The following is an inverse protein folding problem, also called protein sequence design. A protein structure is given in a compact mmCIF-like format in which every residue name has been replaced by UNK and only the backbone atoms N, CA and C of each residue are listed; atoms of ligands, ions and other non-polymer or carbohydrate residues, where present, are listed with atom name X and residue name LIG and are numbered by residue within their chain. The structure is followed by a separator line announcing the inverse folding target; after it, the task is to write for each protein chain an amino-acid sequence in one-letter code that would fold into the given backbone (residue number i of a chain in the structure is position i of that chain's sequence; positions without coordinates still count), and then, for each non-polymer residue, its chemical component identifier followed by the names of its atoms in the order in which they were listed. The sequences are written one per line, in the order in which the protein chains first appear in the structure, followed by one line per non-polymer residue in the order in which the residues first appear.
data_IF_309431638355
#
_entry.id   IF_309431638355
#
_cell.length_a   1.000
_cell.length_b   1.000
_cell.length_c   1.000
_cell.angle_alpha   90.00
_cell.angle_beta   90.00
_cell.angle_gamma   90.00
#
_symmetry.space_group_name_H-M   'P 1'
#
loop_
_entity.id
_entity.type
_entity.pdbx_description
1 polymer ?
#
# COMPACT_ATOMS: atom_id res chain seq x y z
N UNK A 1 -6.40 -1.16 70.16
CA UNK A 1 -7.12 -2.36 69.24
C UNK A 1 -7.93 -1.70 68.35
N UNK A 2 -8.35 -1.86 66.57
CA UNK A 2 -8.53 -0.98 65.99
C UNK A 2 -10.03 -1.27 65.65
N UNK A 3 -10.84 -0.23 65.32
CA UNK A 3 -12.04 -0.59 64.42
C UNK A 3 -11.75 0.63 63.69
N UNK A 4 -11.60 0.77 62.69
CA UNK A 4 -12.42 1.99 61.25
C UNK A 4 -12.97 1.36 60.49
N UNK A 5 -13.88 2.24 60.75
CA UNK A 5 -15.38 2.59 59.58
C UNK A 5 -15.55 2.19 58.42
N UNK A 6 -16.06 1.56 57.69
CA UNK A 6 -15.98 1.76 55.79
C UNK A 6 -16.82 3.29 55.46
N UNK A 7 -15.79 4.18 54.25
CA UNK A 7 -17.10 5.00 53.75
C UNK A 7 -17.86 4.38 52.77
N UNK A 8 -19.58 5.34 52.72
CA UNK A 8 -20.44 5.42 52.24
C UNK A 8 -20.24 6.09 50.65
N UNK A 9 -21.12 4.99 50.11
CA UNK A 9 -21.41 5.10 48.23
C UNK A 9 -22.47 6.51 48.84
N UNK A 10 -21.81 7.28 47.88
CA UNK A 10 -22.27 8.34 47.07
C UNK A 10 -23.49 8.51 45.80
N UNK A 11 -24.74 8.47 45.90
CA UNK A 11 -25.31 8.08 44.66
C UNK A 11 -25.51 9.47 44.39
N UNK A 12 -25.06 9.60 42.95
CA UNK A 12 -25.30 10.92 42.51
C UNK A 12 -26.40 10.96 41.55
N UNK A 13 -27.41 11.41 41.33
CA UNK A 13 -28.68 11.48 40.79
C UNK A 13 -28.25 12.10 39.34
N UNK A 14 -28.66 11.66 37.85
CA UNK A 14 -28.29 12.28 36.89
C UNK A 14 -30.10 11.83 36.27
N UNK A 15 -30.92 13.07 36.10
CA UNK A 15 -31.90 13.20 35.26
C UNK A 15 -31.90 12.98 33.98
N UNK A 16 -32.73 12.01 33.71
CA UNK A 16 -32.82 11.63 32.02
C UNK A 16 -33.90 12.54 31.58
N UNK A 17 -33.58 13.66 30.55
CA UNK A 17 -34.17 14.30 29.79
C UNK A 17 -34.90 13.30 28.83
N UNK A 18 -36.05 13.56 28.36
CA UNK A 18 -36.67 12.11 27.82
C UNK A 18 -36.57 12.66 26.20
N UNK A 19 -36.26 11.25 25.30
CA UNK A 19 -36.03 10.91 23.87
C UNK A 19 -37.31 12.27 22.79
N UNK A 20 -36.89 12.83 22.24
CA UNK A 20 -37.86 12.88 20.83
C UNK A 20 -38.43 12.26 20.37
N UNK A 21 -39.38 11.39 19.96
CA UNK A 21 -40.28 11.03 19.49
C UNK A 21 -40.62 11.44 17.81
N UNK A 22 -40.29 11.03 16.65
CA UNK A 22 -40.73 11.36 15.30
C UNK A 22 -41.65 11.77 15.07
N UNK A 23 -42.57 12.97 14.74
CA UNK A 23 -43.31 13.15 14.22
C UNK A 23 -44.08 12.82 12.62
N UNK A 24 -45.32 12.02 12.68
CA UNK A 24 -45.71 11.65 11.39
C UNK A 24 -45.40 12.49 10.10
N UNK A 25 -45.08 11.67 8.98
CA UNK A 25 -44.94 12.47 7.81
C UNK A 25 -46.37 11.82 7.00
N UNK A 26 -47.64 12.92 6.58
CA UNK A 26 -48.83 12.74 6.42
C UNK A 26 -48.32 12.36 4.68
N UNK A 27 -48.76 11.32 4.30
CA UNK A 27 -49.21 10.78 2.52
C UNK A 27 -50.41 11.75 2.18
N UNK A 28 -50.01 11.75 1.16
CA UNK A 28 -51.63 11.62 0.24
C UNK A 28 -50.97 12.93 -1.64
N UNK A 29 -51.50 12.79 -1.83
CA UNK A 29 -51.90 11.43 -3.46
C UNK A 29 -50.60 11.99 -4.87
N UNK A 30 -50.51 11.08 -5.41
CA UNK A 30 -49.77 10.93 -6.83
C UNK A 30 -50.95 11.66 -7.68
N UNK A 31 -50.59 12.69 -8.79
CA UNK A 31 -51.11 12.68 -10.12
C UNK A 31 -50.33 13.01 -11.05
N UNK A 32 -49.88 12.28 -12.07
CA UNK A 32 -49.25 12.27 -13.16
C UNK A 32 -49.08 13.17 -14.20
N UNK A 33 -48.18 13.80 -14.80
CA UNK A 33 -47.80 14.47 -15.60
C UNK A 33 -46.28 14.33 -16.45
N UNK A 34 -46.62 13.39 -17.58
CA UNK A 34 -45.10 13.02 -18.69
C UNK A 34 -43.76 13.71 -18.40
N UNK A 35 -43.04 12.80 -19.03
CA UNK A 35 -41.78 13.64 -18.89
C UNK A 35 -41.41 14.04 -20.35
N UNK A 36 -40.79 14.90 -20.94
CA UNK A 36 -40.25 15.07 -22.31
C UNK A 36 -39.57 14.27 -23.38
N UNK A 37 -39.59 14.66 -24.59
CA UNK A 37 -38.47 13.63 -25.52
C UNK A 37 -37.55 14.12 -25.78
N UNK A 38 -36.51 13.14 -26.12
CA UNK A 38 -35.33 13.77 -26.47
C UNK A 38 -35.19 14.45 -27.65
N UNK A 39 -34.08 15.15 -28.08
CA UNK A 39 -33.71 16.25 -29.15
C UNK A 39 -32.98 14.90 -30.40
N UNK A 40 -33.40 15.28 -31.24
CA UNK A 40 -32.95 14.81 -32.90
C UNK A 40 -31.92 15.78 -32.78
N UNK A 41 -30.39 15.47 -33.02
CA UNK A 41 -30.09 16.07 -34.11
C UNK A 41 -29.80 15.31 -35.68
N UNK A 42 -29.89 15.76 -36.51
CA UNK A 42 -29.77 15.41 -37.90
C UNK A 42 -28.14 15.23 -38.45
N UNK A 43 -27.72 14.90 -38.10
CA UNK A 43 -26.59 15.01 -39.57
C UNK A 43 -26.13 14.54 -40.84
N UNK A 44 -26.87 15.31 -41.58
CA UNK A 44 -26.96 15.60 -42.76
C UNK A 44 -25.15 15.05 -43.76
N UNK A 45 -25.18 13.62 -44.31
CA UNK A 45 -23.79 12.98 -44.40
C UNK A 45 -24.13 13.84 -46.37
N UNK A 46 -23.30 14.21 -46.53
CA UNK A 46 -23.18 15.02 -48.37
C UNK A 46 -22.30 14.32 -48.92
N UNK A 47 -22.71 13.18 -49.39
CA UNK A 47 -21.92 12.35 -50.23
C UNK A 47 -21.68 12.96 -52.40
N UNK A 48 -20.01 13.07 -52.32
CA UNK A 48 -19.86 13.98 -53.51
C UNK A 48 -19.97 12.99 -54.68
N UNK A 49 -20.37 13.99 -55.73
CA UNK A 49 -21.10 12.99 -56.89
C UNK A 49 -20.21 12.29 -58.21
N UNK A 50 -20.43 11.18 -58.53
CA UNK A 50 -19.90 10.14 -59.32
C UNK A 50 -19.78 10.70 -60.40
N UNK A 51 -18.29 10.56 -61.29
CA UNK A 51 -17.76 10.58 -62.22
C UNK A 51 -17.51 9.28 -63.06
N UNK A 52 -17.79 9.41 -64.41
CA UNK A 52 -17.88 8.32 -65.07
C UNK A 52 -16.55 7.17 -65.36
N UNK A 53 -17.03 5.87 -65.70
CA UNK A 53 -15.80 4.99 -65.93
C UNK A 53 -15.75 5.02 -67.60
N UNK A 54 -14.24 5.01 -68.15
CA UNK A 54 -14.47 4.40 -69.48
C UNK A 54 -13.88 2.56 -69.42
N UNK A 55 -14.51 2.27 -70.23
CA UNK A 55 -14.49 0.89 -70.78
C UNK A 55 -13.30 0.46 -71.37
N UNK A 56 -12.70 -0.41 -70.55
CA UNK A 56 -11.97 -1.57 -71.85
C UNK A 56 -11.50 -2.81 -70.75
N UNK A 57 -12.07 -4.03 -71.54
CA UNK A 57 -11.59 -5.03 -71.19
C UNK A 57 -10.57 -5.31 -71.52
N UNK A 58 -9.09 -5.71 -70.63
CA UNK A 58 -7.72 -6.47 -71.60
C UNK A 58 -6.88 -6.25 -70.07
N UNK A 59 -7.10 -7.35 -69.37
CA UNK A 59 -5.56 -7.96 -67.90
C UNK A 59 -6.33 -8.31 -67.28
N UNK A 60 -7.10 -9.33 -66.88
CA UNK A 60 -7.86 -10.02 -65.21
C UNK A 60 -7.42 -11.42 -65.43
N UNK A 61 -6.15 -12.17 -66.02
CA UNK A 61 -5.85 -13.23 -65.54
C UNK A 61 -3.67 -13.12 -65.62
N UNK A 62 -3.82 -12.33 -64.53
CA UNK A 62 -1.95 -12.34 -64.01
C UNK A 62 -1.85 -12.27 -62.43
N UNK A 63 -3.14 -11.47 -61.90
CA UNK A 63 -2.74 -11.06 -60.30
C UNK A 63 -3.02 -11.93 -59.33
N UNK A 64 -3.72 -13.35 -59.32
CA UNK A 64 -4.68 -13.85 -58.49
C UNK A 64 -3.19 -14.82 -57.74
N UNK A 65 -2.07 -14.90 -58.47
CA UNK A 65 -1.47 -16.07 -57.49
C UNK A 65 -0.13 -16.21 -57.54
N UNK A 66 0.03 -14.88 -57.11
CA UNK A 66 1.24 -14.03 -56.34
C UNK A 66 0.85 -13.28 -55.09
N UNK A 67 -0.46 -12.57 -54.50
CA UNK A 67 -0.72 -12.04 -53.08
C UNK A 67 -1.33 -13.21 -52.25
N UNK A 68 -1.90 -14.53 -52.71
CA UNK A 68 -2.07 -15.74 -51.69
C UNK A 68 -0.56 -16.22 -51.13
N UNK A 69 0.72 -15.66 -51.76
CA UNK A 69 2.09 -16.41 -51.05
C UNK A 69 2.61 -15.14 -50.30
N UNK A 70 2.52 -13.80 -50.50
CA UNK A 70 2.99 -12.59 -49.84
C UNK A 70 1.78 -12.53 -48.30
N UNK A 71 0.67 -12.97 -48.45
CA UNK A 71 -0.44 -13.46 -47.02
C UNK A 71 0.02 -14.39 -46.11
N UNK A 72 0.23 -15.56 -46.67
CA UNK A 72 0.87 -16.56 -45.90
C UNK A 72 2.25 -16.49 -44.50
N UNK A 73 3.04 -15.50 -45.55
CA UNK A 73 4.51 -15.21 -44.77
C UNK A 73 4.40 -14.03 -43.76
N UNK A 74 3.37 -13.30 -43.99
CA UNK A 74 3.22 -11.81 -43.09
C UNK A 74 2.65 -12.23 -41.98
N UNK A 75 1.75 -13.14 -41.93
CA UNK A 75 0.97 -13.79 -40.47
C UNK A 75 1.89 -13.79 -39.74
N UNK A 76 2.64 -15.03 -40.10
CA UNK A 76 3.74 -15.36 -39.04
C UNK A 76 4.97 -14.80 -38.18
N UNK A 77 5.46 -13.52 -39.40
CA UNK A 77 6.15 -12.74 -38.57
C UNK A 77 5.91 -11.40 -38.11
N UNK A 78 4.14 -11.56 -38.21
CA UNK A 78 3.14 -10.17 -37.34
C UNK A 78 3.27 -11.18 -36.05
N UNK A 79 2.39 -12.25 -36.06
CA UNK A 79 2.51 -12.81 -34.62
C UNK A 79 3.67 -12.78 -33.77
N UNK A 80 4.90 -12.66 -34.29
CA UNK A 80 6.07 -13.07 -33.78
C UNK A 80 6.49 -11.59 -32.85
N UNK A 81 6.31 -10.51 -33.66
CA UNK A 81 6.80 -9.19 -33.45
C UNK A 81 5.82 -8.33 -32.95
N UNK A 82 4.30 -9.12 -32.19
CA UNK A 82 3.56 -8.27 -31.33
C UNK A 82 4.25 -8.43 -29.93
N UNK A 83 4.91 -9.59 -29.59
CA UNK A 83 5.04 -10.17 -28.22
C UNK A 83 6.22 -9.95 -27.73
N UNK A 84 7.25 -8.77 -28.28
CA UNK A 84 8.47 -8.24 -27.72
C UNK A 84 8.27 -6.93 -27.73
N UNK A 85 7.47 -6.06 -27.53
CA UNK A 85 7.18 -4.86 -27.17
C UNK A 85 7.25 -4.13 -25.57
N UNK A 86 8.35 -2.98 -25.25
CA UNK A 86 7.58 -2.48 -24.03
C UNK A 86 6.22 -1.81 -23.84
N UNK A 87 5.45 -2.22 -22.76
CA UNK A 87 3.97 -1.64 -23.33
C UNK A 87 2.91 -2.60 -23.47
N UNK A 88 3.18 -3.94 -24.45
CA UNK A 88 2.00 -4.38 -25.13
C UNK A 88 0.70 -4.27 -23.98
N UNK A 89 -0.32 -3.68 -24.59
CA UNK A 89 -1.55 -4.27 -23.95
C UNK A 89 -2.02 -5.82 -23.47
N UNK A 90 -2.53 -6.07 -22.74
CA UNK A 90 -3.02 -7.60 -21.62
C UNK A 90 -3.11 -8.06 -22.93
N UNK A 91 -2.90 -9.51 -23.41
CA UNK A 91 -3.53 -10.27 -24.20
C UNK A 91 -4.76 -10.42 -24.33
N UNK A 92 -5.71 -10.75 -25.53
CA UNK A 92 -6.82 -11.15 -24.61
C UNK A 92 -7.25 -12.50 -23.93
N UNK A 93 -6.35 -12.89 -24.25
CA UNK A 93 -6.52 -14.68 -23.29
C UNK A 93 -6.45 -13.79 -21.38
N UNK A 94 -5.35 -12.79 -21.22
CA UNK A 94 -5.37 -11.98 -20.12
C UNK A 94 -6.35 -11.51 -19.13
N UNK A 95 -6.61 -10.32 -20.10
CA UNK A 95 -7.98 -10.23 -19.97
C UNK A 95 -9.09 -10.95 -19.19
N UNK A 96 -9.47 -12.27 -20.68
CA UNK A 96 -10.61 -13.21 -20.54
C UNK A 96 -10.11 -13.95 -18.64
N UNK A 97 -8.69 -14.10 -18.20
CA UNK A 97 -8.63 -15.00 -17.01
C UNK A 97 -8.39 -13.76 -15.95
N UNK A 98 -8.29 -12.93 -16.25
CA UNK A 98 -8.49 -11.99 -14.87
C UNK A 98 -10.44 -11.80 -14.98
N UNK A 99 -10.71 -11.78 -15.84
CA UNK A 99 -12.27 -12.14 -16.02
C UNK A 99 -12.60 -12.91 -15.29
N UNK A 100 -12.19 -13.81 -14.95
CA UNK A 100 -12.48 -15.37 -14.58
C UNK A 100 -12.29 -14.88 -12.91
N UNK A 101 -11.70 -14.12 -12.27
CA UNK A 101 -11.07 -13.95 -11.00
C UNK A 101 -9.33 -14.24 -10.62
N UNK A 102 -8.86 -14.81 -11.83
CA UNK A 102 -7.70 -15.34 -11.56
C UNK A 102 -6.49 -14.21 -11.54
N UNK A 103 -5.81 -14.05 -10.88
CA UNK A 103 -4.38 -13.31 -10.63
C UNK A 103 -3.06 -13.54 -11.21
N UNK A 104 -2.07 -12.68 -11.95
CA UNK A 104 -0.86 -13.41 -12.48
C UNK A 104 0.01 -12.99 -11.22
N UNK A 105 0.63 -14.44 -10.83
CA UNK A 105 1.37 -14.12 -9.46
C UNK A 105 2.86 -14.47 -9.84
N UNK A 106 3.22 -13.77 -9.63
CA UNK A 106 5.51 -13.99 -9.79
C UNK A 106 5.91 -14.26 -7.82
N UNK A 107 6.91 -15.34 -7.99
CA UNK A 107 7.62 -16.02 -6.90
C UNK A 107 8.95 -15.82 -6.93
N UNK A 108 9.96 -14.53 -8.01
CA UNK A 108 11.54 -14.97 -8.25
C UNK A 108 11.10 -13.46 -9.32
N UNK A 109 11.93 -12.73 -9.77
CA UNK A 109 12.17 -12.26 -10.70
C UNK A 109 12.41 -12.89 -12.00
N UNK A 110 13.08 -13.59 -12.74
CA UNK A 110 12.84 -14.86 -13.59
C UNK A 110 11.54 -15.64 -13.46
N UNK A 111 10.58 -15.20 -12.98
CA UNK A 111 8.87 -15.81 -12.90
C UNK A 111 8.57 -15.30 -13.74
N UNK A 112 8.20 -15.89 -15.12
CA UNK A 112 7.22 -14.91 -15.79
C UNK A 112 5.28 -15.04 -15.42
N UNK A 113 5.55 -15.34 -14.03
CA UNK A 113 4.57 -15.18 -13.41
C UNK A 113 3.11 -16.45 -14.10
N UNK A 114 2.49 -16.96 -12.84
CA UNK A 114 1.24 -17.58 -12.56
C UNK A 114 0.27 -17.33 -12.56
N UNK A 115 -0.97 -17.57 -13.65
CA UNK A 115 -2.17 -17.58 -13.09
C UNK A 115 -2.68 -18.45 -11.77
N UNK A 116 -3.42 -18.12 -11.11
CA UNK A 116 -3.95 -18.36 -9.82
C UNK A 116 -4.66 -18.05 -9.66
N UNK A 117 -5.69 -18.93 -8.57
CA UNK A 117 -7.45 -17.97 -8.08
C UNK A 117 -6.51 -17.88 -6.44
N UNK A 118 -7.24 -16.76 -5.97
CA UNK A 118 -6.91 -16.30 -4.33
C UNK A 118 -6.69 -17.95 -3.52
N UNK A 119 -7.66 -18.58 -3.52
CA UNK A 119 -7.56 -19.87 -2.91
C UNK A 119 -5.86 -20.52 -3.27
N UNK A 120 -5.55 -20.83 -4.46
CA UNK A 120 -4.23 -21.06 -4.69
C UNK A 120 -3.49 -20.52 -4.35
N UNK A 121 -3.47 -19.09 -4.03
CA UNK A 121 -2.41 -17.87 -3.54
C UNK A 121 -1.97 -18.54 -2.11
N UNK A 122 -3.31 -19.04 -1.36
CA UNK A 122 -3.31 -19.14 -0.02
C UNK A 122 -2.47 -20.59 -0.15
N UNK A 123 -3.07 -20.99 -0.40
CA UNK A 123 -2.65 -23.18 -0.04
C UNK A 123 -1.04 -23.25 -0.52
N UNK A 124 -0.61 -22.22 -1.71
CA UNK A 124 0.53 -22.54 -2.36
C UNK A 124 1.80 -21.65 -1.67
N UNK A 125 1.04 -20.47 -1.52
CA UNK A 125 2.29 -19.47 -1.37
C UNK A 125 1.81 -18.69 0.55
N UNK A 126 1.03 -18.49 0.91
CA UNK A 126 0.67 -18.00 2.10
C UNK A 126 1.16 -18.52 3.06
N UNK A 127 -0.14 -20.09 3.03
CA UNK A 127 0.23 -20.78 3.92
C UNK A 127 1.94 -21.76 3.73
N UNK A 128 2.40 -21.97 3.38
CA UNK A 128 3.84 -22.12 2.97
C UNK A 128 4.75 -21.19 3.58
N UNK A 129 4.18 -20.00 3.68
CA UNK A 129 5.59 -18.57 3.51
C UNK A 129 6.21 -18.35 2.47
N UNK A 130 5.81 -18.58 1.29
CA UNK A 130 6.61 -18.22 0.15
C UNK A 130 6.29 -16.62 -0.53
N UNK A 131 7.62 -16.05 -0.32
CA UNK A 131 7.19 -14.55 -0.41
C UNK A 131 6.32 -14.05 -2.35
N UNK A 132 5.76 -13.96 -2.26
CA UNK A 132 5.14 -13.57 -3.86
C UNK A 132 4.67 -11.75 -4.11
N UNK A 133 4.55 -11.55 -5.63
CA UNK A 133 3.56 -10.40 -6.02
C UNK A 133 2.93 -10.92 -6.66
N UNK A 134 1.43 -9.96 -6.56
CA UNK A 134 -0.06 -10.07 -7.53
C UNK A 134 0.47 -9.44 -8.84
N UNK A 135 1.25 -9.35 -9.84
CA UNK A 135 1.08 -8.54 -10.45
C UNK A 135 -0.03 -8.18 -12.06
N UNK A 136 -1.25 -9.06 -11.44
CA UNK A 136 -2.12 -8.50 -12.72
C UNK A 136 -2.76 -7.04 -12.52
N UNK A 137 -2.29 -6.43 -11.75
CA UNK A 137 -2.83 -4.82 -11.76
C UNK A 137 -1.75 -3.60 -12.60
N UNK A 138 -0.59 -4.64 -12.72
CA UNK A 138 0.37 -3.50 -12.39
C UNK A 138 1.59 -4.24 -13.11
N UNK A 139 1.08 -5.41 -14.65
CA UNK A 139 2.46 -5.84 -15.69
C UNK A 139 2.73 -4.75 -16.34
N UNK A 140 2.98 -3.53 -16.38
CA UNK A 140 3.45 -2.52 -16.80
C UNK A 140 4.45 -2.33 -15.84
N UNK A 141 5.05 -2.07 -14.41
CA UNK A 141 6.03 -2.35 -14.26
C UNK A 141 6.74 -3.40 -14.45
N UNK A 142 6.66 -4.50 -14.69
CA UNK A 142 7.72 -5.77 -15.28
C UNK A 142 7.60 -5.00 -16.85
N UNK A 143 7.32 -4.22 -17.22
CA UNK A 143 7.41 -3.75 -18.78
C UNK A 143 8.55 -2.90 -18.93
N UNK A 144 8.32 -2.09 -17.91
CA UNK A 144 9.08 -0.55 -17.45
C UNK A 144 10.82 -0.94 -17.13
N UNK A 145 10.80 -2.18 -16.70
CA UNK A 145 12.35 -2.71 -16.32
C UNK A 145 13.32 -1.50 -15.94
N UNK A 146 14.38 -2.15 -15.55
CA UNK A 146 15.10 -1.00 -14.64
C UNK A 146 15.63 0.02 -15.73
N UNK A 147 14.97 0.21 -16.64
CA UNK A 147 15.66 0.88 -18.17
C UNK A 147 14.65 1.94 -18.56
N UNK A 148 13.24 2.02 -18.16
CA UNK A 148 12.20 2.70 -18.75
C UNK A 148 11.87 3.46 -17.37
N UNK A 149 12.15 2.91 -15.68
CA UNK A 149 12.06 3.52 -14.54
C UNK A 149 12.75 5.38 -14.77
N UNK A 150 11.82 5.90 -15.03
CA UNK A 150 11.81 7.62 -15.37
C UNK A 150 13.25 7.63 -14.51
N UNK A 151 14.75 7.70 -15.77
CA UNK A 151 16.00 7.98 -15.04
C UNK A 151 15.91 8.77 -13.63
N UNK A 152 15.60 8.15 -12.24
CA UNK A 152 15.39 8.70 -10.66
C UNK A 152 16.35 8.89 -10.65
N UNK A 153 16.67 10.50 -10.44
CA UNK A 153 18.12 10.78 -10.42
C UNK A 153 18.78 10.16 -8.82
N UNK A 154 19.69 9.72 -8.96
CA UNK A 154 20.40 9.10 -8.32
C UNK A 154 20.67 10.34 -6.57
N UNK A 155 19.92 9.54 -5.78
CA UNK A 155 19.74 10.12 -4.09
C UNK A 155 20.93 9.96 -3.57
N UNK A 156 21.46 11.26 -3.50
CA UNK A 156 22.70 11.17 -2.35
C UNK A 156 22.63 11.35 -1.24
N UNK A 157 22.55 10.47 -0.23
CA UNK A 157 22.47 10.07 0.99
C UNK A 157 23.67 10.59 1.98
N UNK A 158 23.19 11.29 2.67
CA UNK A 158 24.33 11.60 3.67
C UNK A 158 25.27 10.44 4.27
N UNK A 159 26.36 10.97 4.63
CA UNK A 159 26.99 9.78 5.69
C UNK A 159 26.67 9.22 6.92
N UNK A 160 25.80 10.12 7.62
CA UNK A 160 24.99 9.43 9.22
C UNK A 160 24.40 10.85 9.15
N UNK A 161 23.62 10.36 10.10
CA UNK A 161 22.90 11.66 10.78
C UNK A 161 22.94 12.79 11.36
N UNK A 162 22.78 14.37 10.91
CA UNK A 162 22.65 15.44 11.13
C UNK A 162 21.94 16.71 12.23
N UNK A 163 21.08 15.72 11.97
CA UNK A 163 19.99 16.61 12.96
C UNK A 163 19.34 16.22 14.18
N UNK A 164 20.00 15.24 14.81
CA UNK A 164 19.69 14.83 15.98
C UNK A 164 19.15 15.39 17.07
N UNK A 165 19.58 16.83 17.73
CA UNK A 165 19.14 17.82 18.32
C UNK A 165 17.61 17.81 17.79
N UNK A 166 16.87 18.20 16.72
CA UNK A 166 15.61 18.13 16.31
C UNK A 166 14.83 17.31 16.46
N UNK A 167 15.39 16.12 16.16
CA UNK A 167 14.74 14.49 16.03
C UNK A 167 14.98 14.06 17.13
N UNK A 168 15.80 14.04 18.00
CA UNK A 168 15.68 13.93 19.62
C UNK A 168 14.54 14.46 20.70
N UNK A 169 13.79 16.11 20.21
CA UNK A 169 13.19 16.60 21.01
C UNK A 169 11.83 16.30 20.36
N UNK A 170 12.00 15.61 18.91
CA UNK A 170 10.75 14.92 18.77
C UNK A 170 10.41 13.39 19.59
N UNK A 171 11.28 12.55 19.26
CA UNK A 171 11.36 11.41 20.20
C UNK A 171 11.18 11.87 21.20
N UNK A 172 11.28 12.66 22.32
CA UNK A 172 11.01 12.59 23.58
C UNK A 172 9.49 12.69 23.71
N UNK A 173 8.37 13.16 22.77
CA UNK A 173 7.46 13.03 22.79
C UNK A 173 6.67 11.68 22.57
N UNK A 174 7.27 11.11 21.84
CA UNK A 174 6.67 9.44 21.48
C UNK A 174 5.97 9.14 23.20
N UNK A 175 4.90 8.19 22.40
CA UNK A 175 3.81 7.71 24.10
C UNK A 175 3.97 6.04 23.54
N UNK A 176 4.50 5.02 24.17
CA UNK A 176 3.72 4.24 24.33
C UNK A 176 2.89 3.58 24.67
N UNK A 177 1.91 4.26 25.26
CA UNK A 177 0.53 4.13 25.68
C UNK A 177 -0.20 4.19 24.25
N UNK A 178 0.02 5.22 23.70
CA UNK A 178 -0.57 5.38 22.15
C UNK A 178 -0.60 4.07 21.57
N UNK A 179 0.38 3.65 21.50
CA UNK A 179 1.00 2.18 20.40
C UNK A 179 0.64 1.00 20.91
N UNK A 180 0.24 1.38 22.39
CA UNK A 180 -1.09 0.08 22.77
C UNK A 180 -1.66 0.43 22.41
N UNK A 181 -2.71 1.48 22.76
CA UNK A 181 -4.23 1.89 22.54
C UNK A 181 -4.54 1.69 20.83
N UNK A 182 -3.47 2.15 19.70
CA UNK A 182 -4.05 1.81 18.46
C UNK A 182 -3.53 -0.08 18.54
N UNK A 183 -3.01 -1.00 18.61
CA UNK A 183 -2.62 -2.09 18.39
C UNK A 183 -3.70 -2.54 18.83
N UNK A 184 -4.23 -2.32 20.34
CA UNK A 184 -5.17 -3.21 20.63
C UNK A 184 -6.23 -2.73 19.91
N UNK A 185 -6.31 -1.59 19.06
CA UNK A 185 -7.97 -0.95 18.36
C UNK A 185 -8.12 -1.92 17.38
N UNK A 186 -6.59 -2.04 16.48
CA UNK A 186 -6.50 -2.85 15.01
C UNK A 186 -6.70 -4.53 15.39
N UNK A 187 -6.21 -4.62 16.26
CA UNK A 187 -5.94 -6.54 16.55
C UNK A 187 -7.58 -6.89 17.16
N UNK A 188 -8.19 -5.68 17.88
CA UNK A 188 -9.84 -6.31 17.90
C UNK A 188 -10.45 -6.42 16.90
N UNK A 189 -10.30 -6.20 15.80
CA UNK A 189 -11.01 -6.35 14.26
C UNK A 189 -10.49 -8.08 13.94
N UNK A 190 -11.79 -8.89 13.79
CA UNK A 190 -11.76 -10.34 12.95
C UNK A 190 -10.48 -10.06 12.96
N UNK A 191 -10.44 -9.81 11.39
CA UNK A 191 -9.57 -9.93 10.67
C UNK A 191 -9.57 -8.82 9.65
N UNK A 192 -8.52 -8.67 9.24
CA UNK A 192 -8.17 -7.16 8.17
C UNK A 192 -8.10 -7.94 6.94
N UNK A 193 -8.59 -8.80 6.25
CA UNK A 193 -8.13 -9.25 5.13
C UNK A 193 -8.43 -8.10 4.00
N UNK A 194 -8.02 -8.09 3.01
CA UNK A 194 -8.36 -6.91 1.83
C UNK A 194 -9.61 -7.10 1.25
N UNK A 195 -10.07 -7.94 0.65
CA UNK A 195 -11.36 -8.43 0.07
C UNK A 195 -12.39 -9.04 1.03
N UNK A 196 -11.91 -9.01 2.44
CA UNK A 196 -12.62 -10.13 3.60
C UNK A 196 -14.02 -9.25 3.84
N UNK A 197 -15.32 -9.83 4.79
CA UNK A 197 -16.31 -9.08 4.93
C UNK A 197 -15.92 -8.21 6.03
N UNK A 198 -14.21 -7.93 6.55
CA UNK A 198 -14.07 -6.78 7.82
C UNK A 198 -12.90 -5.87 6.74
N UNK A 199 -13.13 -6.12 5.63
CA UNK A 199 -12.53 -5.01 5.03
C UNK A 199 -12.87 -3.61 4.64
N UNK A 200 -14.35 -3.24 5.09
CA UNK A 200 -15.07 -1.90 5.01
C UNK A 200 -14.66 -1.37 6.65
N UNK A 201 -14.74 -2.42 7.65
CA UNK A 201 -14.80 -1.77 9.19
C UNK A 201 -13.16 -1.70 9.20
N UNK A 202 -12.43 -2.78 8.48
CA UNK A 202 -10.47 -1.92 8.85
C UNK A 202 -10.11 -0.57 8.19
N UNK A 203 -10.96 -0.85 7.14
CA UNK A 203 -10.68 0.73 6.47
C UNK A 203 -10.94 1.89 7.04
N UNK A 204 -12.57 1.81 7.46
CA UNK A 204 -12.91 2.84 8.13
C UNK A 204 -12.37 3.12 9.45
N UNK A 205 -11.54 1.92 10.59
CA UNK A 205 -10.73 2.36 11.68
C UNK A 205 -9.34 2.66 10.85
N UNK A 206 -8.27 2.48 9.60
CA UNK A 206 -7.70 3.08 9.50
C UNK A 206 -7.80 4.66 9.46
N UNK A 207 -8.38 4.52 8.24
CA UNK A 207 -8.69 6.41 8.05
C UNK A 207 -9.01 7.28 9.59
N UNK A 208 -9.90 6.60 10.45
CA UNK A 208 -10.11 7.28 11.64
C UNK A 208 -8.91 7.76 12.35
N UNK A 209 -7.87 6.89 12.62
CA UNK A 209 -6.93 6.64 13.47
C UNK A 209 -5.85 7.39 12.64
N UNK A 210 -5.62 7.49 11.14
CA UNK A 210 -4.83 8.65 10.08
C UNK A 210 -5.39 9.92 10.81
N UNK A 211 -6.42 10.13 11.21
CA UNK A 211 -6.87 11.56 10.76
C UNK A 211 -7.23 12.19 12.17
N UNK A 212 -7.32 11.50 13.02
CA UNK A 212 -6.53 11.50 15.05
C UNK A 212 -5.37 11.88 14.86
N UNK A 213 -4.20 11.28 14.36
CA UNK A 213 -3.30 10.86 14.65
C UNK A 213 -2.87 12.96 13.94
N UNK A 214 -3.17 12.89 12.90
CA UNK A 214 -2.82 13.91 12.16
C UNK A 214 -3.70 15.62 12.73
N UNK A 215 -4.62 15.37 13.33
CA UNK A 215 -5.85 16.45 13.93
C UNK A 215 -5.15 17.82 14.50
N UNK A 216 -3.87 17.98 15.10
CA UNK A 216 -3.55 18.58 15.53
C UNK A 216 -2.65 19.60 14.85
N UNK A 217 -2.57 19.20 13.14
CA UNK A 217 -2.15 20.22 12.29
C UNK A 217 -2.99 20.29 11.03
N UNK A 218 -3.28 21.39 10.68
CA UNK A 218 -4.09 21.69 9.21
C UNK A 218 -3.59 21.35 7.97
N UNK A 219 -2.16 21.57 8.17
CA UNK A 219 -1.29 21.30 7.29
C UNK A 219 -1.32 19.62 6.47
N UNK A 220 -1.30 18.84 7.38
CA UNK A 220 -1.56 17.81 7.00
C UNK A 220 -2.73 17.14 6.30
N UNK A 221 -2.91 16.19 5.17
CA UNK A 221 -3.74 16.05 4.56
C UNK A 221 -4.07 14.62 4.19
N UNK A 222 -5.07 14.05 5.11
CA UNK A 222 -5.37 12.32 4.81
C UNK A 222 -6.02 11.95 3.93
N UNK A 223 -5.54 11.72 2.55
CA UNK A 223 -6.70 10.73 2.06
C UNK A 223 -6.92 9.64 2.03
N UNK A 224 -7.71 8.68 0.75
CA UNK A 224 -7.78 7.24 0.72
C UNK A 224 -6.91 7.08 -1.07
N UNK A 225 -6.55 6.15 -1.27
CA UNK A 225 -6.44 5.25 -2.40
C UNK A 225 -7.12 4.64 -2.70
N UNK A 226 -7.63 4.62 -3.66
CA UNK A 226 -8.97 3.49 -3.96
C UNK A 226 -8.42 2.00 -4.93
N UNK A 227 -8.38 0.89 -4.72
CA UNK A 227 -7.87 -0.16 -5.46
C UNK A 227 -8.90 -1.05 -6.54
N UNK A 228 -8.60 -1.99 -7.11
CA UNK A 228 -9.82 -2.67 -7.64
C UNK A 228 -10.18 -3.67 -6.51
N UNK A 229 -10.27 -3.40 -5.43
CA UNK A 229 -10.66 -3.84 -3.87
C UNK A 229 -11.36 -3.19 -3.47
N UNK A 230 -12.22 -3.52 -1.72
CA UNK A 230 -12.97 -2.77 -1.20
C UNK A 230 -12.08 -2.06 -0.39
N UNK A 231 -11.11 -2.71 0.11
CA UNK A 231 -10.08 -2.08 1.00
C UNK A 231 -9.48 -1.08 0.79
N UNK A 232 -9.40 0.55 1.00
CA UNK A 232 -8.08 1.51 0.31
C UNK A 232 -7.19 1.71 1.14
N UNK A 233 -6.00 1.79 0.49
CA UNK A 233 -4.92 2.34 1.15
C UNK A 233 -5.03 3.63 1.46
N UNK A 234 -4.36 4.20 3.15
CA UNK A 234 -4.25 5.62 3.44
C UNK A 234 -3.58 6.30 3.23
N UNK A 235 -3.21 7.55 2.70
CA UNK A 235 -2.22 8.34 3.06
C UNK A 235 -2.38 9.76 4.05
N UNK A 236 -1.43 10.29 4.54
CA UNK A 236 -1.47 11.29 5.27
C UNK A 236 -0.01 11.94 4.48
N UNK A 237 -0.41 13.02 4.58
CA UNK A 237 1.00 14.22 3.47
C UNK A 237 1.01 15.23 4.31
N UNK A 238 2.03 15.82 4.84
CA UNK A 238 2.24 16.92 5.23
C UNK A 238 3.51 17.36 4.40
N UNK A 239 2.82 18.45 4.13
CA UNK A 239 3.90 19.17 2.90
C UNK A 239 4.41 20.14 3.41
N UNK A 240 5.67 19.78 2.79
CA UNK A 240 7.38 20.75 3.04
C UNK A 240 7.77 21.56 2.12
N UNK A 241 8.14 22.60 2.17
CA UNK A 241 8.86 23.52 0.79
C UNK A 241 9.35 22.81 -0.51
N UNK A 242 9.37 21.94 -0.84
CA UNK A 242 10.34 20.89 -1.55
C UNK A 242 8.74 20.05 -2.03
N UNK A 243 8.52 19.82 -3.16
CA UNK A 243 7.33 18.41 -3.27
C UNK A 243 8.34 17.24 -3.59
N UNK A 244 9.33 17.05 -2.77
CA UNK A 244 10.11 15.67 -2.91
C UNK A 244 9.04 15.14 -2.11
N UNK A 245 9.19 13.80 -2.22
CA UNK A 245 8.38 13.09 -1.10
C UNK A 245 9.63 12.43 -0.30
N UNK A 246 9.45 11.63 1.12
CA UNK A 246 10.25 11.03 1.56
C UNK A 246 9.28 10.71 2.40
N UNK A 247 8.97 8.67 2.04
CA UNK A 247 7.65 8.08 2.33
C UNK A 247 8.13 6.73 4.01
N UNK A 248 7.16 6.60 5.17
CA UNK A 248 7.44 6.16 6.09
C UNK A 248 6.27 5.26 5.92
N UNK A 249 6.10 3.75 6.05
CA UNK A 249 5.19 2.88 5.30
C UNK A 249 4.93 1.49 6.34
N UNK A 250 3.46 1.23 6.46
CA UNK A 250 3.46 -0.30 7.17
C UNK A 250 1.76 -0.84 6.15
N UNK A 251 1.67 -1.97 5.87
CA UNK A 251 0.73 -2.05 5.61
C UNK A 251 -0.53 -2.28 6.83
N UNK A 252 -1.93 -2.73 6.45
CA UNK A 252 -3.07 -2.87 8.01
C UNK A 252 -3.83 -3.85 7.72
N UNK A 253 -3.76 -4.36 6.49
CA UNK A 253 -4.44 -5.53 6.45
C UNK A 253 -3.98 -6.80 6.85
N UNK A 254 -4.41 -7.98 6.81
CA UNK A 254 -4.17 -9.37 7.67
C UNK A 254 -4.73 -10.42 6.77
N UNK A 255 -3.71 -11.60 7.56
CA UNK A 255 -4.37 -13.00 6.78
C UNK A 255 -4.44 -13.80 7.53
N UNK A 256 -5.22 -14.81 7.95
CA UNK A 256 -5.38 -16.01 9.05
C UNK A 256 -4.94 -17.34 8.60
N UNK A 257 -5.16 -18.60 9.22
CA UNK A 257 -5.21 -20.20 8.55
C UNK A 257 -6.55 -19.94 7.02
N UNK A 258 -7.18 -18.89 7.37
CA UNK A 258 -7.73 -18.75 5.16
C UNK A 258 -8.16 -17.42 5.69
N UNK A 259 -8.85 -17.31 4.33
CA UNK A 259 -9.17 -15.75 3.77
C UNK A 259 -9.99 -15.10 4.94
N UNK A 260 -10.70 -16.28 5.31
CA UNK A 260 -11.92 -16.01 6.24
C UNK A 260 -11.47 -15.94 8.19
N UNK A 261 -9.80 -16.45 8.29
CA UNK A 261 -9.86 -17.26 9.39
C UNK A 261 -10.10 -15.84 10.28
N UNK A 262 -9.32 -16.04 11.79
CA UNK A 262 -9.18 -15.31 12.32
C UNK A 262 -8.16 -15.01 12.70
N UNK A 263 -7.61 -12.99 12.19
CA UNK A 263 -6.44 -12.63 11.99
C UNK A 263 -6.06 -11.71 12.59
N UNK A 264 -5.69 -11.20 14.07
CA UNK A 264 -6.06 -9.89 14.76
C UNK A 264 -4.36 -9.00 14.23
N UNK A 265 -3.55 -9.99 13.79
CA UNK A 265 -2.53 -9.53 12.92
C UNK A 265 -1.73 -8.40 13.67
N UNK A 266 -1.46 -9.24 15.44
CA UNK A 266 -0.59 -8.14 16.05
C UNK A 266 0.56 -7.40 16.30
N UNK A 267 1.63 -8.05 15.14
CA UNK A 267 2.85 -8.37 15.01
C UNK A 267 2.57 -7.73 13.40
N UNK A 268 2.25 -8.66 12.86
CA UNK A 268 1.86 -8.46 11.50
C UNK A 268 0.34 -8.30 10.71
N UNK A 269 0.16 -6.79 10.85
CA UNK A 269 1.43 -5.65 10.70
C UNK A 269 0.80 -4.63 11.89
N UNK A 270 0.05 -4.68 12.28
CA UNK A 270 -0.77 -3.81 13.18
C UNK A 270 0.73 -2.97 14.34
N UNK A 271 1.77 -3.43 14.66
CA UNK A 271 3.31 -3.22 15.24
C UNK A 271 3.31 -2.17 14.28
N UNK A 272 3.87 -2.26 12.76
CA UNK A 272 4.47 -1.34 11.67
C UNK A 272 3.31 -0.14 11.82
N UNK A 273 2.01 -0.60 11.70
CA UNK A 273 0.88 0.84 11.79
C UNK A 273 1.01 1.35 12.83
N UNK A 274 1.06 1.16 13.61
CA UNK A 274 1.06 1.80 15.19
C UNK A 274 2.50 2.75 15.55
N UNK A 275 3.55 2.33 14.74
CA UNK A 275 4.95 3.19 14.61
C UNK A 275 4.77 4.24 13.43
N UNK A 276 4.16 4.05 12.83
CA UNK A 276 3.85 4.89 11.52
C UNK A 276 2.94 5.77 11.95
N UNK A 277 1.27 5.65 12.61
CA UNK A 277 0.87 6.22 13.11
C UNK A 277 1.34 7.60 14.50
N UNK A 278 2.29 7.27 15.27
CA UNK A 278 2.80 7.44 16.29
C UNK A 278 3.85 8.57 15.95
N UNK A 279 4.37 8.49 14.92
CA UNK A 279 5.48 9.08 14.33
C UNK A 279 4.69 10.34 13.65
N UNK A 280 3.08 9.93 12.49
CA UNK A 280 2.52 11.17 12.29
C UNK A 280 1.95 12.17 13.60
N UNK A 281 1.83 11.45 14.43
CA UNK A 281 1.08 12.21 15.79
C UNK A 281 2.07 13.08 16.44
N UNK A 282 3.20 12.73 16.32
CA UNK A 282 4.28 13.70 17.51
C UNK A 282 4.87 14.54 15.87
N UNK A 283 4.77 14.61 15.20
CA UNK A 283 5.21 15.44 14.09
C UNK A 283 4.03 16.18 14.12
N UNK A 284 2.74 16.10 14.02
CA UNK A 284 1.46 16.90 13.86
C UNK A 284 1.29 17.88 14.76
N UNK A 285 1.27 17.30 16.09
CA UNK A 285 1.97 17.77 17.54
C UNK A 285 2.19 19.34 17.78
N UNK A 286 3.99 18.89 17.18
CA UNK A 286 4.50 19.72 17.36
C UNK A 286 4.56 20.83 16.01
N UNK A 287 3.80 20.71 15.40
CA UNK A 287 3.58 21.64 13.82
C UNK A 287 4.92 21.14 13.24
N UNK A 288 5.35 20.73 12.92
CA UNK A 288 6.57 20.21 12.21
C UNK A 288 6.32 20.59 10.96
N UNK A 289 7.31 21.75 10.38
CA UNK A 289 7.33 22.05 8.66
C UNK A 289 8.49 21.42 8.13
N UNK A 290 8.82 20.07 7.14
CA UNK A 290 9.49 19.59 6.81
C UNK A 290 9.94 20.95 5.56
N UNK A 291 11.40 20.36 5.40
CA UNK A 291 12.02 21.51 3.79
C UNK A 291 11.52 19.89 2.49
N UNK A 292 11.80 18.81 2.99
CA UNK A 292 10.57 17.47 2.08
C UNK A 292 9.64 17.59 2.21
N UNK A 293 8.54 16.86 1.49
CA UNK A 293 7.24 16.94 1.96
C UNK A 293 7.44 15.15 2.48
N UNK A 294 6.50 14.85 3.66
CA UNK A 294 6.86 13.78 4.44
C UNK A 294 5.36 13.17 4.02
N UNK A 295 5.34 12.04 3.55
CA UNK A 295 3.72 10.86 3.66
C UNK A 295 4.38 9.76 4.43
N UNK A 296 2.97 9.67 5.02
CA UNK A 296 2.68 8.71 5.88
C UNK A 296 1.77 7.44 4.54
N UNK A 297 1.92 6.07 4.53
CA UNK A 297 1.39 5.11 3.92
C UNK A 297 1.10 4.10 4.81
N UNK A 298 -0.52 3.79 4.67
CA UNK A 298 -0.74 2.52 5.02
C UNK A 298 -1.45 1.85 4.20
N UNK A 299 -0.82 0.84 3.81
CA UNK A 299 -1.18 -0.13 2.52
C UNK A 299 -2.10 -0.88 2.99
N UNK A 300 -3.02 -1.64 1.69
CA UNK A 300 -3.83 -2.39 2.05
C UNK A 300 -3.43 -3.64 1.02
N UNK A 301 -3.42 -4.87 1.25
CA UNK A 301 -3.41 -5.76 0.37
C UNK A 301 -1.66 -6.41 0.09
N UNK A 302 -1.41 -6.08 1.04
CA UNK A 302 0.29 -6.65 1.17
C UNK A 302 0.33 -8.25 0.80
N UNK A 303 -0.69 -8.65 1.70
CA UNK A 303 -1.08 -10.17 1.95
C UNK A 303 -1.67 -10.84 0.92
N UNK A 304 -2.30 -10.12 -0.22
CA UNK A 304 -2.87 -10.55 -1.21
C UNK A 304 -1.49 -10.22 -2.68
N UNK A 305 -0.32 -10.09 -2.19
CA UNK A 305 0.38 -10.11 -2.53
C UNK A 305 1.08 -8.59 -3.67
N UNK A 306 1.33 -8.46 -2.51
CA UNK A 306 1.54 -6.01 -2.46
C UNK A 306 0.64 -5.47 -3.23
N UNK A 307 -0.50 -5.28 -3.44
CA UNK A 307 -1.01 -5.09 -4.14
C UNK A 307 -1.19 -3.53 -3.98
N UNK A 308 -1.90 -3.15 -3.18
CA UNK A 308 -2.02 -1.74 -1.95
C UNK A 308 -0.80 -1.17 -2.63
N UNK A 309 0.54 -1.54 -2.41
CA UNK A 309 1.71 -0.21 -2.64
C UNK A 309 2.12 -0.49 -3.93
N UNK A 310 2.30 -1.68 -4.61
CA UNK A 310 2.16 -1.62 -6.38
C UNK A 310 1.21 -0.88 -6.79
N UNK A 311 0.17 -1.52 -6.82
CA UNK A 311 -0.55 -0.19 -7.25
C UNK A 311 -0.55 1.89 -7.03
N UNK A 312 -0.39 2.30 -6.13
CA UNK A 312 0.32 3.14 -5.26
C UNK A 312 1.69 3.84 -6.16
N UNK A 313 2.53 3.27 -6.17
CA UNK A 313 3.61 3.39 -6.84
C UNK A 313 3.73 2.96 -8.54
N UNK A 314 3.03 2.07 -8.66
CA UNK A 314 2.88 2.57 -10.79
C UNK A 314 2.12 4.15 -10.71
N UNK A 315 1.39 4.23 -10.25
CA UNK A 315 0.67 5.57 -10.05
C UNK A 315 1.34 6.61 -10.17
N UNK A 316 2.49 6.37 -9.08
CA UNK A 316 4.15 7.79 -8.81
C UNK A 316 4.56 7.59 -9.98
N UNK A 317 4.66 6.06 -10.62
CA UNK A 317 6.29 6.36 -11.17
C UNK A 317 5.49 6.80 -12.83
N UNK A 318 3.71 6.75 -12.72
CA UNK A 318 3.20 7.13 -13.87
C UNK A 318 2.72 8.99 -14.11
N UNK A 319 3.14 9.28 -12.70
CA UNK A 319 2.73 10.88 -12.21
C UNK A 319 4.34 11.09 -12.44
N UNK A 320 5.23 11.16 -12.61
CA UNK A 320 6.57 11.04 -12.20
C UNK A 320 7.03 11.96 -11.04
N UNK A 321 5.99 11.53 -9.37
CA UNK A 321 6.39 11.96 -8.01
C UNK A 321 7.80 11.72 -7.91
N UNK A 322 8.06 12.62 -7.34
CA UNK A 322 9.91 12.74 -7.56
C UNK A 322 10.19 11.94 -5.59
N UNK A 323 10.26 10.93 -5.49
CA UNK A 323 10.35 9.96 -4.19
C UNK A 323 11.84 9.66 -4.20
N UNK A 324 12.14 10.44 -2.49
CA UNK A 324 13.63 10.19 -2.50
C UNK A 324 13.92 9.15 -1.53
N UNK A 325 12.77 8.87 -0.94
CA UNK A 325 13.40 7.36 0.04
C UNK A 325 11.71 6.98 0.63
N UNK A 326 11.97 5.86 0.72
CA UNK A 326 10.67 5.10 1.70
C UNK A 326 11.22 3.78 2.83
N UNK A 327 10.72 3.76 3.49
CA UNK A 327 10.82 3.01 4.66
C UNK A 327 9.90 2.72 5.22
N UNK A 328 10.05 0.93 4.64
CA UNK A 328 8.93 0.73 5.25
C UNK A 328 9.29 -0.20 6.83
N UNK A 329 8.14 -0.03 7.57
CA UNK A 329 8.08 -1.06 8.83
C UNK A 329 6.97 -1.75 8.83
N UNK A 330 7.31 -3.30 8.91
CA UNK A 330 6.82 -4.45 9.17
C UNK A 330 7.46 -5.46 9.60
N UNK A 331 6.37 -5.85 10.69
CA UNK A 331 6.58 -6.52 11.98
C UNK A 331 7.57 -5.33 12.74
N UNK A 332 7.76 -5.48 14.14
CA UNK A 332 8.36 -4.46 14.91
C UNK A 332 8.09 -4.47 16.28
N UNK A 333 6.80 -5.70 16.64
CA UNK A 333 6.67 -6.19 18.14
C UNK A 333 7.25 -7.32 18.49
N UNK A 334 7.37 -8.18 17.95
CA UNK A 334 8.13 -9.49 18.19
C UNK A 334 9.51 -9.44 18.08
N UNK A 335 10.15 -9.40 19.15
CA UNK A 335 11.42 -9.98 18.85
C UNK A 335 12.69 -10.05 20.15
N UNK A 336 12.40 -11.62 19.59
CA UNK A 336 13.19 -12.79 20.66
C UNK A 336 14.73 -12.54 21.19
N UNK A 337 15.36 -11.26 20.16
CA UNK A 337 16.78 -11.06 20.23
C UNK A 337 17.12 -9.36 20.36
N UNK A 338 15.92 -8.68 20.72
CA UNK A 338 16.37 -7.32 21.06
C UNK A 338 16.89 -6.59 19.91
N UNK A 339 16.71 -6.48 18.65
CA UNK A 339 17.25 -5.91 17.66
C UNK A 339 15.96 -5.28 16.47
N UNK A 340 16.99 -4.56 15.73
CA UNK A 340 15.94 -3.79 14.83
C UNK A 340 17.05 -4.54 13.78
N UNK A 341 16.09 -5.03 12.31
CA UNK A 341 16.70 -5.50 11.59
C UNK A 341 16.56 -4.85 10.35
N UNK A 342 17.77 -4.65 9.93
CA UNK A 342 17.56 -4.08 8.35
C UNK A 342 18.07 -4.89 7.30
N UNK A 343 17.09 -4.99 5.83
CA UNK A 343 17.09 -6.04 5.11
C UNK A 343 17.87 -5.35 4.11
N UNK A 344 18.47 -6.74 3.61
CA UNK A 344 19.25 -5.76 2.48
C UNK A 344 19.12 -6.42 0.85
N UNK A 345 17.97 -7.28 0.81
CA UNK A 345 17.59 -7.26 -0.09
C UNK A 345 16.58 -6.65 -1.01
N UNK A 346 16.21 -6.71 -2.37
CA UNK A 346 15.08 -6.30 -3.15
C UNK A 346 14.97 -4.22 -2.44
N UNK A 347 15.95 -3.69 -1.74
CA UNK A 347 16.24 -2.62 -1.38
C UNK A 347 17.24 -1.37 -2.21
N UNK A 348 17.55 -0.17 -1.85
CA UNK A 348 18.27 0.92 -2.77
C UNK A 348 19.64 0.54 -1.40
N UNK A 349 20.58 0.57 -1.96
CA UNK A 349 21.65 -0.19 -1.30
C UNK A 349 22.13 1.53 -0.65
N UNK A 350 22.19 2.81 -1.19
CA UNK A 350 22.57 4.06 -0.75
C UNK A 350 21.86 4.18 0.56
N UNK A 351 20.23 4.18 0.37
CA UNK A 351 19.91 4.41 1.35
C UNK A 351 19.43 3.45 2.78
N UNK A 352 19.70 2.28 2.29
CA UNK A 352 19.95 1.31 3.25
C UNK A 352 21.15 1.39 4.05
N UNK A 353 22.30 1.84 3.42
CA UNK A 353 23.48 2.36 4.20
C UNK A 353 23.05 3.42 4.85
N UNK A 354 22.11 4.60 4.66
CA UNK A 354 21.74 5.67 5.57
C UNK A 354 21.36 5.27 6.40
N UNK A 355 20.15 4.47 6.54
CA UNK A 355 19.29 3.63 7.35
C UNK A 355 20.13 3.33 8.53
N UNK A 356 21.09 2.53 8.17
CA UNK A 356 22.01 1.65 8.94
C UNK A 356 22.22 2.64 9.89
N UNK A 357 23.09 3.60 9.23
CA UNK A 357 23.71 4.96 10.50
C UNK A 357 22.57 5.14 11.44
N UNK A 358 21.31 5.29 11.05
CA UNK A 358 20.61 6.03 12.09
C UNK A 358 20.26 5.00 13.09
N UNK A 359 19.56 3.87 13.01
CA UNK A 359 19.73 2.81 13.98
C UNK A 359 19.98 2.55 15.43
N UNK A 360 21.56 3.14 15.61
CA UNK A 360 22.42 3.28 16.55
C UNK A 360 22.34 4.66 17.58
N UNK A 361 21.61 5.58 16.13
CA UNK A 361 21.66 6.84 16.99
C UNK A 361 20.58 7.20 17.37
N UNK A 362 18.93 6.73 17.05
CA UNK A 362 17.88 6.92 17.35
C UNK A 362 17.10 6.04 17.89
N UNK A 363 17.64 4.62 18.05
CA UNK A 363 17.39 3.17 18.98
C UNK A 363 18.45 3.54 19.84
N UNK A 364 17.88 2.68 21.09
CA UNK A 364 18.70 2.07 22.41
C UNK A 364 18.78 0.22 21.33
N UNK A 365 18.38 -0.31 20.27
CA UNK A 365 18.33 -1.76 20.25
C UNK A 365 19.97 -1.85 19.42
N UNK A 366 20.51 -3.11 18.97
CA UNK A 366 21.29 -3.16 18.74
C UNK A 366 20.99 -3.42 16.68
N UNK A 367 21.27 -2.75 15.62
CA UNK A 367 21.38 -2.98 14.43
C UNK A 367 21.99 -4.64 14.37
N UNK A 368 20.70 -5.52 13.49
CA UNK A 368 20.85 -6.25 12.70
C UNK A 368 20.69 -6.29 11.11
N UNK A 369 21.21 -7.37 10.48
CA UNK A 369 21.03 -7.21 8.88
C UNK A 369 20.65 -8.49 8.60
N UNK A 370 19.78 -8.60 7.87
CA UNK A 370 19.00 -10.03 6.91
C UNK A 370 19.05 -9.85 5.49
N UNK A 371 18.31 -10.75 4.85
CA UNK A 371 17.60 -10.62 3.67
C UNK A 371 16.21 -11.68 3.99
N UNK A 372 15.10 -11.06 3.00
CA UNK A 372 13.69 -11.66 3.26
C UNK A 372 13.02 -12.46 2.20
N UNK A 373 13.83 -12.15 0.96
CA UNK A 373 13.59 -13.07 -0.59
C UNK A 373 12.83 -11.96 -1.28
N UNK A 374 12.13 -12.81 -2.32
CA UNK A 374 11.38 -12.09 -2.92
C UNK A 374 10.10 -12.08 -3.05
N UNK A 375 9.70 -10.55 -3.15
CA UNK A 375 8.07 -10.35 -2.36
C UNK A 375 8.03 -10.40 -0.98
N UNK A 376 8.43 -10.38 -0.53
CA UNK A 376 8.68 -9.90 1.23
C UNK A 376 7.44 -9.37 1.93
N UNK A 377 7.34 -7.81 1.11
CA UNK A 377 6.78 -6.57 1.72
C UNK A 377 6.60 -5.61 0.81
N UNK A 378 6.03 -4.69 1.35
CA UNK A 378 5.50 -3.13 0.55
C UNK A 378 6.86 -2.59 -0.38
N UNK A 379 7.97 -2.60 0.67
CA UNK A 379 9.54 -2.09 0.20
C UNK A 379 9.64 -2.38 -0.98
N UNK A 380 9.68 -3.67 -1.58
CA UNK A 380 9.90 -4.57 -2.77
C UNK A 380 8.93 -3.61 -4.06
N UNK A 381 7.91 -3.28 -3.62
CA UNK A 381 6.99 -2.46 -4.81
C UNK A 381 7.24 -1.13 -5.19
N UNK A 382 8.31 -0.69 -4.28
CA UNK A 382 8.61 1.10 -4.52
C UNK A 382 9.85 0.91 -5.01
N UNK A 383 10.55 -0.68 -4.84
CA UNK A 383 12.05 -0.84 -5.42
C UNK A 383 12.02 -1.64 -7.09
N UNK A 384 10.88 -1.94 -7.37
CA UNK A 384 10.59 -2.54 -8.24
C UNK A 384 10.00 -1.47 -9.30
N UNK A 385 9.83 -0.47 -8.70
CA UNK A 385 9.00 0.92 -9.54
C UNK A 385 9.99 2.08 -10.07
N UNK A 386 11.19 1.45 -9.13
CA UNK A 386 12.58 2.86 -9.30
C UNK A 386 12.88 3.06 -7.96
N UNK A 387 11.94 3.41 -7.45
CA UNK A 387 12.28 4.67 -6.33
C UNK A 387 13.01 3.55 -5.08
N UNK A 388 13.56 4.75 -4.27
CA UNK A 388 14.50 4.31 -3.26
C UNK A 388 14.04 3.77 -1.97
N UNK A 389 14.28 2.46 -1.70
CA UNK A 389 13.26 1.71 -0.93
C UNK A 389 14.35 1.20 0.21
N UNK A 390 13.72 1.28 1.44
CA UNK A 390 14.31 0.16 2.65
C UNK A 390 13.75 -0.40 3.28
N UNK A 391 14.01 -1.51 4.22
CA UNK A 391 12.87 -2.48 4.68
C UNK A 391 13.38 -2.64 6.55
N UNK A 392 13.06 -2.44 7.27
CA UNK A 392 12.96 -2.21 8.58
C UNK A 392 11.70 -3.33 9.59
N UNK A 393 12.74 -4.13 10.28
CA UNK A 393 11.80 -5.59 10.99
C UNK A 393 12.40 -5.55 12.58
N UNK A 394 11.68 -5.89 13.18
CA UNK A 394 11.75 -6.72 14.63
C UNK A 394 13.28 -7.44 14.78
N UNK A 395 13.00 -8.24 13.59
CA UNK A 395 13.56 -9.60 13.65
C UNK A 395 14.24 -10.13 12.80
N UNK A 396 15.71 -10.86 12.56
CA UNK A 396 15.91 -12.07 11.58
C UNK A 396 14.83 -12.98 11.34
N UNK A 397 15.29 -13.31 9.82
CA UNK A 397 14.26 -14.33 9.18
C UNK A 397 14.13 -15.98 9.67
N UNK A 398 15.15 -15.97 10.69
CA UNK A 398 15.64 -17.80 11.26
C UNK A 398 14.76 -17.28 12.61
N UNK A 399 14.65 -16.39 13.11
CA UNK A 399 13.93 -16.01 14.38
C UNK A 399 12.56 -15.56 14.59
N UNK A 400 12.03 -14.92 12.75
CA UNK A 400 10.66 -14.72 13.14
C UNK A 400 9.68 -15.13 13.38
N UNK A 401 8.69 -14.63 13.88
CA UNK A 401 7.43 -14.66 14.96
C UNK A 401 6.68 -15.80 14.49
N UNK A 402 6.57 -17.26 14.96
CA UNK A 402 6.13 -18.20 15.01
C UNK A 402 4.59 -18.22 14.80
N UNK A 403 4.15 -17.02 15.06
CA UNK A 403 2.77 -16.89 15.50
C UNK A 403 1.70 -16.30 13.66
N UNK A 404 2.75 -15.59 13.11
CA UNK A 404 2.54 -14.80 11.65
C UNK A 404 1.29 -15.53 11.12
N UNK A 405 0.46 -14.83 10.43
CA UNK A 405 -0.65 -15.15 9.46
C UNK A 405 -1.71 -16.60 10.37
N UNK A 406 -1.81 -16.21 11.18
CA UNK A 406 -2.58 -16.92 12.79
C UNK A 406 -3.34 -16.34 13.45
N UNK A 407 -4.39 -17.41 14.15
CA UNK A 407 -5.26 -16.72 15.40
C UNK A 407 -4.41 -15.88 16.52
N UNK A 408 -3.11 -16.43 16.37
CA UNK A 408 -2.32 -16.59 17.63
C UNK A 408 -1.55 -15.45 17.84
N UNK A 409 -1.23 -14.85 16.54
CA UNK A 409 -0.37 -13.65 16.35
C UNK A 409 -1.50 -12.30 16.84
N UNK A 410 -0.93 -11.92 18.36
CA UNK A 410 -2.23 -11.40 19.33
C UNK A 410 -1.00 -10.09 20.23
N UNK A 411 -1.84 -9.39 20.93
CA UNK A 411 -1.03 -8.08 21.60
C UNK A 411 -0.54 -9.21 22.83
N UNK A 412 -0.60 -10.05 23.12
CA UNK A 412 0.09 -11.11 24.15
C UNK A 412 1.55 -11.23 23.54
N UNK A 413 1.71 -11.42 22.42
CA UNK A 413 3.05 -11.67 21.51
C UNK A 413 3.92 -10.17 21.53
N UNK A 414 3.62 -9.23 21.76
CA UNK A 414 4.24 -8.12 21.48
C UNK A 414 4.78 -7.53 22.47
N UNK A 415 5.92 -6.74 22.08
CA UNK A 415 6.92 -6.18 22.89
C UNK A 415 6.84 -4.44 22.95
N UNK A 416 5.94 -3.76 23.41
CA UNK A 416 5.39 -2.32 23.25
C UNK A 416 7.08 -1.19 23.49
N UNK A 417 7.91 -1.95 24.33
CA UNK A 417 9.22 -1.11 24.19
C UNK A 417 9.60 -1.47 23.26
N UNK A 418 10.21 -2.28 22.89
CA UNK A 418 10.67 -2.85 21.53
C UNK A 418 10.04 -1.59 20.44
N UNK A 419 9.12 -1.67 20.35
CA UNK A 419 7.56 -1.20 19.08
C UNK A 419 8.17 0.29 19.09
N UNK A 420 8.25 0.95 20.33
CA UNK A 420 8.39 2.33 20.95
C UNK A 420 9.85 2.68 20.11
N UNK A 421 11.42 1.47 20.26
CA UNK A 421 11.93 1.83 19.67
C UNK A 421 12.11 2.28 17.95
N UNK A 422 11.43 1.76 17.28
CA UNK A 422 10.99 1.58 16.10
C UNK A 422 10.57 3.12 16.15
N UNK A 423 9.40 3.64 16.54
CA UNK A 423 9.11 4.64 16.41
C UNK A 423 9.89 5.71 16.33
N UNK A 424 10.72 5.71 17.62
CA UNK A 424 11.95 6.15 17.83
C UNK A 424 13.17 6.41 16.56
N UNK A 425 13.21 5.48 15.56
CA UNK A 425 13.69 5.47 14.94
C UNK A 425 13.49 5.82 13.74
N UNK A 426 11.72 5.80 13.53
CA UNK A 426 11.14 6.51 12.31
C UNK A 426 10.75 7.90 12.51
N UNK A 427 10.94 8.26 13.49
CA UNK A 427 11.02 9.88 14.07
C UNK A 427 12.19 10.55 13.57
N UNK A 428 12.77 9.80 14.02
CA UNK A 428 14.79 10.21 13.68
C UNK A 428 14.80 10.24 12.00
N UNK A 429 14.87 8.98 11.30
CA UNK A 429 14.36 9.04 9.93
C UNK A 429 13.72 10.10 9.22
N UNK A 430 12.98 10.08 9.87
CA UNK A 430 11.46 11.42 9.39
C UNK A 430 12.01 13.01 9.17
N UNK A 431 12.90 13.37 10.36
CA UNK A 431 13.70 14.41 10.65
C UNK A 431 14.40 14.84 9.87
N UNK A 432 15.76 13.37 9.98
CA UNK A 432 17.10 13.79 8.77
C UNK A 432 16.61 13.12 6.93
N UNK A 433 15.28 12.64 6.77
CA UNK A 433 14.57 12.61 5.40
C UNK A 433 14.43 14.26 4.86
N UNK A 434 14.36 15.19 5.97
CA UNK A 434 13.50 16.44 5.59
C UNK A 434 14.72 17.48 5.05
N UNK A 435 16.09 17.06 4.96
CA UNK A 435 17.24 17.59 4.68
C UNK A 435 17.92 17.22 3.58
N UNK A 436 18.11 15.66 3.15
CA UNK A 436 19.00 15.28 2.05
C UNK A 436 17.90 15.50 0.27
#
# INVERSE_FOLDING_TARGET
MAAASRPTVGEAGWSLLPLVTPSEVKTHPVRDRNPPRPYREHITIILPPSQPFPTNIYTMVQFATIAVALLAGAGQALSAAVESRPGSLPSRRDMLLRDEGLRLVKTSEDDPGTWMTEEEKFDKLISKKIGFMDITETIELESFGLDSAAKIAAVAYPSGPSHQTEANALIANAKQSNLETWANGLANIYNRYYRGSYAATSAAWMLSAVQSAASSNSNIKVSQFSHSYSQPSVIAKLPGTSSSVVIVSAHYDSVGSSTSGRAPGADDNASGVVVVLEALRVLAAAGYAPKNTLEFHFYSGEEGGLLGSRDIFNNYASNSVDVLAVVNQDMTGYSPNNVIAVYTDYVNTALTNFVKTLVPVYSSLPLSLDKCGYGCSDHASANSAGFPSAYVCDENMADSSPYIHSSQDTIATLSFPHILEHAKFTIGFLVEGSYF
#
